data_IF_243695704105
#
_entry.id   IF_243695704105
#
_cell.length_a   1.000
_cell.length_b   1.000
_cell.length_c   1.000
_cell.angle_alpha   90.00
_cell.angle_beta   90.00
_cell.angle_gamma   90.00
#
_symmetry.space_group_name_H-M   'P 1'
#
loop_
_entity.id
_entity.type
_entity.pdbx_description
1 polymer ?
#
# COMPACT_ATOMS: atom_id res chain seq x y z
N UNK A 1 1.10 17.22 -27.52
CA UNK A 1 1.07 16.92 -26.14
C UNK A 1 2.03 17.18 -25.36
N UNK A 2 2.47 17.41 -24.43
CA UNK A 2 3.63 17.97 -23.04
C UNK A 2 3.33 16.86 -22.44
N UNK A 3 4.81 16.11 -22.77
CA UNK A 3 5.30 14.94 -21.75
C UNK A 3 5.42 15.55 -20.73
N UNK A 4 5.05 15.68 -19.16
CA UNK A 4 5.46 15.51 -18.16
C UNK A 4 6.35 15.30 -17.80
N UNK A 5 7.97 16.18 -17.43
CA UNK A 5 9.17 15.08 -17.37
C UNK A 5 8.77 15.49 -15.48
N UNK A 6 8.81 14.16 -14.85
CA UNK A 6 9.11 14.17 -13.43
C UNK A 6 9.89 14.22 -12.90
N UNK A 7 10.43 15.24 -12.53
CA UNK A 7 12.38 15.82 -12.44
C UNK A 7 12.55 14.65 -11.56
N UNK A 8 14.03 14.77 -11.50
CA UNK A 8 14.52 13.62 -10.26
C UNK A 8 14.30 14.88 -9.33
N UNK A 9 13.88 16.24 -9.12
CA UNK A 9 13.43 16.38 -8.06
C UNK A 9 12.41 16.42 -7.11
N UNK A 10 11.78 14.85 -6.85
CA UNK A 10 10.56 14.77 -6.32
C UNK A 10 10.56 15.44 -4.89
N UNK A 11 10.66 16.24 -4.18
CA UNK A 11 11.15 16.94 -3.33
C UNK A 11 11.80 16.85 -1.91
N UNK A 12 12.50 17.08 -2.15
CA UNK A 12 13.94 16.51 -0.66
C UNK A 12 13.38 16.12 0.55
N UNK A 13 11.81 17.16 0.76
CA UNK A 13 11.00 17.27 1.63
C UNK A 13 10.39 15.71 2.23
N UNK A 14 9.68 15.00 0.63
CA UNK A 14 8.96 13.72 1.08
C UNK A 14 9.98 12.54 0.70
N UNK A 15 11.00 12.95 0.44
CA UNK A 15 12.45 12.38 1.38
C UNK A 15 12.62 12.15 2.34
N UNK A 16 12.99 13.15 3.10
CA UNK A 16 12.69 13.28 4.24
C UNK A 16 12.23 12.39 4.78
N UNK A 17 10.97 12.87 5.08
CA UNK A 17 8.83 12.26 5.43
C UNK A 17 9.62 10.77 5.17
N UNK A 18 9.71 10.27 4.36
CA UNK A 18 10.01 8.70 3.89
C UNK A 18 10.75 7.84 5.13
N UNK A 19 12.30 8.97 5.02
CA UNK A 19 13.38 8.37 5.76
C UNK A 19 12.84 8.50 7.53
N UNK A 20 12.51 9.45 7.59
CA UNK A 20 11.84 9.37 9.20
C UNK A 20 10.56 8.27 9.54
N UNK A 21 9.66 8.37 8.87
CA UNK A 21 8.84 7.01 8.54
C UNK A 21 9.51 5.80 8.51
N UNK A 22 10.53 5.57 8.46
CA UNK A 22 11.45 4.26 8.26
C UNK A 22 11.83 4.27 9.26
N UNK A 23 12.83 5.25 10.08
CA UNK A 23 12.90 5.15 11.07
C UNK A 23 12.09 4.75 12.56
N UNK A 24 11.07 5.57 11.91
CA UNK A 24 9.81 5.17 13.30
C UNK A 24 9.99 3.88 13.08
N UNK A 25 9.28 3.16 12.01
CA UNK A 25 9.04 1.69 12.22
C UNK A 25 10.12 1.23 12.68
N UNK A 26 11.68 1.13 12.78
CA UNK A 26 12.66 0.48 13.33
C UNK A 26 12.77 0.08 14.37
N UNK A 27 12.11 1.46 14.99
CA UNK A 27 12.33 1.70 16.05
C UNK A 27 11.49 1.19 17.47
N UNK A 28 10.19 1.01 16.80
CA UNK A 28 8.40 0.57 16.84
C UNK A 28 8.77 -0.68 18.06
N UNK A 29 8.25 -0.75 19.15
CA UNK A 29 8.40 -1.96 19.73
C UNK A 29 6.72 -3.08 19.07
N UNK A 30 7.02 -3.93 19.52
CA UNK A 30 6.62 -4.75 18.88
C UNK A 30 4.65 -5.23 19.44
N UNK A 31 4.53 -4.40 20.77
CA UNK A 31 3.13 -4.27 20.96
C UNK A 31 3.10 -3.26 20.35
N UNK A 32 3.09 -2.22 19.72
CA UNK A 32 3.09 -0.78 19.11
C UNK A 32 2.59 -1.25 17.68
N UNK A 33 3.82 -1.99 17.06
CA UNK A 33 3.34 -2.49 15.75
C UNK A 33 2.34 -3.43 15.71
N UNK A 34 2.35 -4.41 16.54
CA UNK A 34 0.65 -5.27 16.82
C UNK A 34 -0.53 -3.92 16.88
N UNK A 35 -0.59 -3.17 17.55
CA UNK A 35 -1.67 -2.06 17.73
C UNK A 35 -1.38 -1.35 16.55
N UNK A 36 -0.42 -0.79 16.11
CA UNK A 36 -0.85 -0.13 14.69
C UNK A 36 -1.22 -1.04 13.32
N UNK A 37 -0.65 -2.37 13.58
CA UNK A 37 -1.04 -3.24 12.04
C UNK A 37 -2.87 -3.57 12.71
N UNK A 38 -3.32 -3.59 14.05
CA UNK A 38 -4.14 -3.86 14.43
C UNK A 38 -5.01 -2.86 14.06
N UNK A 39 -5.45 -1.38 14.05
CA UNK A 39 -5.94 -0.09 13.74
C UNK A 39 -5.85 -0.13 12.11
N UNK A 40 -4.73 -0.82 11.98
CA UNK A 40 -4.99 -0.71 9.38
C UNK A 40 -5.50 -1.56 9.27
N UNK A 41 -5.82 -3.08 9.74
CA UNK A 41 -7.04 -4.06 9.84
C UNK A 41 -8.21 -3.57 9.78
N UNK A 42 -8.41 -3.09 11.36
CA UNK A 42 -9.45 -2.76 11.10
C UNK A 42 -10.06 -1.47 10.48
N UNK A 43 -9.48 -0.73 10.51
CA UNK A 43 -9.86 0.26 9.10
C UNK A 43 -9.93 -0.16 7.25
N UNK A 44 -9.67 -1.10 7.35
CA UNK A 44 -9.64 -1.74 6.12
C UNK A 44 -10.68 -2.46 5.49
N UNK A 45 -10.67 -3.47 7.09
CA UNK A 45 -12.07 -4.14 6.83
C UNK A 45 -13.77 -2.82 7.07
N UNK A 46 -13.55 -1.95 7.70
CA UNK A 46 -14.66 -0.68 7.81
C UNK A 46 -14.45 -0.09 5.88
N UNK A 47 -13.73 0.59 5.06
CA UNK A 47 -13.96 -0.06 4.42
C UNK A 47 -14.19 -0.56 3.29
N UNK A 48 -13.69 -2.00 3.14
CA UNK A 48 -14.36 -3.20 2.70
C UNK A 48 -16.39 -3.05 3.19
N UNK A 49 -16.87 -2.82 3.82
CA UNK A 49 -17.88 -3.06 4.70
C UNK A 49 -19.23 -1.96 3.85
N UNK A 50 -18.58 -1.19 3.43
CA UNK A 50 -19.02 -0.03 2.90
C UNK A 50 -18.78 0.20 1.58
N UNK A 51 -18.16 -0.98 0.41
CA UNK A 51 -17.91 -1.28 -0.83
C UNK A 51 -19.48 -1.23 -1.36
N UNK A 52 -19.28 -0.95 -2.34
CA UNK A 52 -20.49 -1.47 -3.52
C UNK A 52 -20.25 -2.83 -3.97
N UNK A 53 -21.03 -3.20 -4.78
CA UNK A 53 -20.96 -4.48 -5.25
C UNK A 53 -19.54 -4.30 -6.46
N UNK A 54 -20.00 -3.28 -6.93
CA UNK A 54 -19.34 -2.64 -8.31
C UNK A 54 -17.77 -2.50 -7.83
N UNK A 55 -17.09 -1.85 -6.82
CA UNK A 55 -15.97 -1.59 -6.25
C UNK A 55 -15.67 -2.79 -5.33
N UNK A 56 -16.82 -3.98 -4.94
CA UNK A 56 -15.56 -5.30 -4.28
C UNK A 56 -15.38 -6.07 -5.39
N UNK A 57 -16.28 -5.92 -6.73
CA UNK A 57 -16.23 -7.15 -7.92
C UNK A 57 -14.80 -6.32 -8.66
N UNK A 58 -14.80 -4.83 -8.96
CA UNK A 58 -13.45 -4.46 -9.50
C UNK A 58 -11.96 -5.09 -8.43
N UNK A 59 -12.32 -4.78 -7.13
CA UNK A 59 -11.08 -5.28 -6.17
C UNK A 59 -10.39 -6.35 -6.05
N UNK A 60 -11.93 -7.18 -6.27
CA UNK A 60 -11.16 -9.06 -6.42
C UNK A 60 -10.51 -9.18 -7.67
N UNK A 61 -11.08 -8.93 -8.97
CA UNK A 61 -10.76 -8.78 -10.11
C UNK A 61 -8.81 -8.19 -9.85
N UNK A 62 -8.45 -7.06 -9.46
CA UNK A 62 -7.70 -6.85 -9.65
C UNK A 62 -6.41 -7.72 -8.37
N UNK A 63 -6.89 -8.31 -7.19
CA UNK A 63 -6.53 -9.43 -6.76
C UNK A 63 -6.19 -10.48 -7.31
N UNK A 64 -7.01 -11.44 -8.16
CA UNK A 64 -7.48 -12.04 -8.74
C UNK A 64 -6.04 -12.31 -10.21
N UNK A 65 -6.01 -11.16 -10.50
CA UNK A 65 -5.05 -10.85 -11.70
C UNK A 65 -3.42 -11.06 -11.36
N UNK A 66 -3.57 -10.46 -10.07
CA UNK A 66 -2.29 -9.92 -9.24
C UNK A 66 -2.02 -11.27 -9.07
N UNK A 67 -2.83 -12.50 -8.31
CA UNK A 67 -2.38 -14.06 -7.90
C UNK A 67 -1.87 -14.57 -9.29
N UNK A 68 -2.19 -14.09 -10.16
CA UNK A 68 -1.90 -15.01 -11.58
C UNK A 68 -0.64 -14.77 -12.02
N UNK A 69 -0.43 -13.51 -12.46
CA UNK A 69 0.97 -12.68 -11.93
C UNK A 69 2.31 -13.46 -11.37
N UNK A 70 1.94 -13.60 -10.09
CA UNK A 70 2.93 -13.75 -9.23
C UNK A 70 3.29 -15.17 -9.43
N UNK A 71 2.15 -15.75 -9.75
CA UNK A 71 2.24 -17.41 -10.30
C UNK A 71 2.98 -17.53 -11.55
N UNK A 72 2.84 -16.75 -12.74
CA UNK A 72 3.75 -16.47 -13.91
C UNK A 72 5.63 -16.25 -13.36
N UNK A 73 5.46 -15.34 -12.81
CA UNK A 73 6.58 -14.75 -12.27
C UNK A 73 7.69 -15.89 -11.73
N UNK A 74 6.76 -17.30 -11.00
CA UNK A 74 7.01 -18.51 -10.23
C UNK A 74 7.90 -19.40 -10.78
N UNK A 75 7.11 -19.18 -12.05
CA UNK A 75 7.50 -20.11 -13.23
C UNK A 75 8.41 -20.11 -13.99
N UNK A 76 9.18 -18.90 -14.18
CA UNK A 76 10.45 -18.54 -15.03
C UNK A 76 11.52 -18.50 -13.81
#
# INVERSE_FOLDING_TARGET
MPKRKRGITGDAASRREAIRKRERSIIETEEERSRRLSTMAQRGQQRRAKETEEQRNSRLSVRAQRGLRRRAEETD
#
